data_IF_852299924523
#
_entry.id   IF_852299924523
#
_cell.length_a   1.000
_cell.length_b   1.000
_cell.length_c   1.000
_cell.angle_alpha   90.00
_cell.angle_beta   90.00
_cell.angle_gamma   90.00
#
_symmetry.space_group_name_H-M   'P 1'
#
loop_
_entity.id
_entity.type
_entity.pdbx_description
1 polymer ?
#
# COMPACT_ATOMS: atom_id res chain seq x y z
N UNK A 1 6.85 13.49 -10.56
CA UNK A 1 7.31 12.59 -11.29
C UNK A 1 6.32 12.56 -12.56
N UNK A 2 7.03 12.10 -13.81
CA UNK A 2 5.99 12.48 -15.40
C UNK A 2 5.80 11.20 -15.57
N UNK A 3 4.39 10.43 -16.86
CA UNK A 3 3.99 9.97 -17.00
C UNK A 3 5.14 8.55 -17.78
N UNK A 4 5.35 8.14 -17.69
CA UNK A 4 6.20 7.14 -18.07
C UNK A 4 7.64 7.01 -16.62
N UNK A 5 7.93 7.61 -16.11
CA UNK A 5 8.70 7.10 -15.20
C UNK A 5 8.41 6.01 -13.96
N UNK A 6 7.64 5.58 -14.03
CA UNK A 6 7.18 4.80 -12.83
C UNK A 6 8.15 3.55 -12.35
N UNK A 7 8.48 3.12 -13.85
CA UNK A 7 9.32 2.17 -14.20
C UNK A 7 10.71 2.21 -13.06
N UNK A 8 11.44 2.78 -13.61
CA UNK A 8 12.95 3.35 -12.65
C UNK A 8 12.70 3.81 -11.44
N UNK A 9 11.66 4.78 -11.44
CA UNK A 9 11.64 4.99 -9.50
C UNK A 9 11.36 3.71 -9.25
N UNK A 10 10.35 3.17 -9.32
CA UNK A 10 9.43 2.06 -8.37
C UNK A 10 10.65 0.87 -8.30
N UNK A 11 11.57 0.75 -9.24
CA UNK A 11 12.98 -0.02 -8.99
C UNK A 11 14.21 0.65 -8.01
N UNK A 12 14.07 1.31 -7.56
CA UNK A 12 15.22 2.82 -7.18
C UNK A 12 14.72 2.95 -5.67
N UNK A 13 13.41 2.63 -5.44
CA UNK A 13 12.32 2.68 -4.37
C UNK A 13 12.14 1.63 -3.19
N UNK A 14 12.66 1.54 -2.07
CA UNK A 14 11.94 0.71 -1.40
C UNK A 14 10.01 1.21 -1.18
N UNK A 15 9.89 0.20 -1.90
CA UNK A 15 8.08 0.39 -1.56
C UNK A 15 7.38 -0.84 -0.83
N UNK A 16 8.14 -1.21 0.39
CA UNK A 16 7.80 -2.07 1.22
C UNK A 16 7.54 -1.52 2.45
N UNK A 17 6.43 -2.24 3.08
CA UNK A 17 6.06 -1.49 4.81
C UNK A 17 7.22 -0.55 5.37
N UNK A 18 8.70 -1.17 5.46
CA UNK A 18 9.51 -0.76 5.55
C UNK A 18 10.09 0.85 4.66
N UNK A 19 9.99 0.77 3.85
CA UNK A 19 10.56 1.60 2.84
C UNK A 19 10.16 3.42 2.96
N UNK A 20 10.74 4.21 2.00
CA UNK A 20 10.12 5.70 2.36
C UNK A 20 9.05 5.81 1.22
N UNK A 21 8.54 4.61 0.42
CA UNK A 21 7.20 5.23 0.06
C UNK A 21 6.69 3.48 -0.11
N UNK A 22 5.84 3.37 1.22
CA UNK A 22 4.87 1.80 1.20
C UNK A 22 4.02 1.89 -0.21
N UNK A 23 3.86 0.43 -0.55
CA UNK A 23 2.59 0.97 -1.40
C UNK A 23 1.92 -0.59 -1.17
N UNK A 24 0.82 -1.07 -1.01
CA UNK A 24 0.25 -2.37 -0.57
C UNK A 24 0.54 -3.04 -0.02
N UNK A 25 0.67 -2.40 1.48
CA UNK A 25 1.74 -2.71 2.55
C UNK A 25 0.59 -4.38 3.28
N UNK A 26 -0.80 -5.20 2.92
CA UNK A 26 -1.07 -5.90 2.94
C UNK A 26 -0.72 -7.30 1.92
N UNK A 27 0.13 -6.99 0.45
CA UNK A 27 0.22 -7.43 -0.44
C UNK A 27 -0.18 -7.12 -1.73
N UNK A 28 -1.12 -6.30 -1.56
CA UNK A 28 -2.01 -6.19 -2.87
C UNK A 28 -2.80 -7.23 -3.38
N UNK A 29 -3.21 -7.20 -4.39
CA UNK A 29 -4.23 -7.57 -5.28
C UNK A 29 -2.73 -8.91 -5.39
N UNK A 30 -2.05 -8.94 -5.85
CA UNK A 30 -1.01 -9.99 -6.42
C UNK A 30 -0.83 -10.84 -5.06
N UNK A 31 -0.93 -10.51 -4.16
CA UNK A 31 -0.17 -11.70 -2.46
C UNK A 31 -2.11 -11.56 -1.45
N UNK A 32 -2.04 -10.48 -1.37
CA UNK A 32 -3.57 -10.31 -0.38
C UNK A 32 -4.92 -10.52 -0.91
N UNK A 33 -4.68 -10.59 -2.42
CA UNK A 33 -5.90 -11.40 -3.39
C UNK A 33 -6.73 -10.61 -4.07
N UNK A 34 -7.38 -11.20 -4.71
CA UNK A 34 -8.50 -10.18 -4.95
C UNK A 34 -10.00 -11.24 -5.37
N UNK A 35 -10.83 -11.02 -4.43
CA UNK A 35 -12.02 -11.62 -3.84
C UNK A 35 -13.33 -11.00 -4.79
N UNK A 36 -13.04 -10.20 -6.07
CA UNK A 36 -13.82 -10.14 -7.31
C UNK A 36 -13.95 -8.84 -6.64
N UNK A 37 -16.13 -8.42 -6.43
CA UNK A 37 -16.56 -7.15 -6.23
C UNK A 37 -15.86 -6.96 -5.27
N UNK A 38 -15.32 -7.52 -3.95
CA UNK A 38 -15.03 -7.30 -2.89
C UNK A 38 -13.38 -6.77 -3.05
N UNK A 39 -12.63 -7.04 -3.65
CA UNK A 39 -10.91 -6.87 -3.68
C UNK A 39 -10.84 -5.18 -3.44
N UNK A 40 -11.89 -4.20 -3.94
CA UNK A 40 -11.75 -2.81 -3.82
C UNK A 40 -11.77 -2.19 -2.43
N UNK A 41 -12.69 -2.53 -1.46
CA UNK A 41 -12.85 -2.82 -0.40
C UNK A 41 -11.70 -3.06 0.76
N UNK A 42 -10.95 -4.24 0.40
CA UNK A 42 -9.56 -4.45 0.95
C UNK A 42 -8.80 -3.58 0.90
N UNK A 43 -8.60 -2.64 0.17
CA UNK A 43 -7.59 -1.92 0.03
C UNK A 43 -7.60 -0.52 1.03
N UNK A 44 -9.04 0.18 1.02
CA UNK A 44 -9.81 1.07 2.26
C UNK A 44 -9.34 0.05 3.81
N UNK A 45 -9.62 -1.17 3.92
CA UNK A 45 -9.41 -1.79 5.09
C UNK A 45 -7.94 -1.75 6.05
N UNK A 46 -6.96 -1.96 4.81
CA UNK A 46 -5.30 -1.94 4.59
C UNK A 46 -4.97 -0.58 5.24
N UNK A 47 -5.52 0.82 4.53
CA UNK A 47 -5.13 1.90 4.64
C UNK A 47 -6.10 2.59 5.72
N UNK A 48 -7.16 2.04 6.21
CA UNK A 48 -8.02 2.16 7.76
C UNK A 48 -7.03 1.77 8.82
N UNK A 49 -6.67 0.33 8.70
CA UNK A 49 -5.56 0.13 10.16
C UNK A 49 -4.33 0.92 9.85
N UNK A 50 -3.80 0.79 8.67
CA UNK A 50 -2.34 1.71 9.20
C UNK A 50 -2.51 3.27 10.02
N UNK A 51 -3.65 3.62 9.68
CA UNK A 51 -4.10 5.22 9.76
C UNK A 51 -4.24 4.87 11.28
N UNK A 52 -4.68 3.77 11.67
CA UNK A 52 -5.34 3.42 12.86
C UNK A 52 -4.01 3.10 14.22
N UNK A 53 -2.78 2.31 13.59
CA UNK A 53 -1.50 2.21 14.15
C UNK A 53 -1.82 0.49 14.61
N UNK A 54 -3.15 -0.29 13.55
CA UNK A 54 -3.14 -1.76 13.92
C UNK A 54 -2.76 -2.62 12.75
N UNK A 55 -1.77 -2.37 11.73
CA UNK A 55 -1.42 -3.21 10.94
C UNK A 55 -0.63 -4.25 11.47
N UNK A 56 0.09 -4.38 12.65
CA UNK A 56 0.76 -5.43 13.02
C UNK A 56 2.36 -5.21 12.85
N UNK A 57 2.95 -6.54 12.25
CA UNK A 57 4.39 -5.99 12.06
C UNK A 57 4.87 -5.51 10.46
N UNK A 58 3.52 -5.27 10.06
CA UNK A 58 3.49 -4.27 8.89
C UNK A 58 3.29 -2.78 8.89
N UNK A 59 2.99 -2.10 9.78
CA UNK A 59 2.89 -1.08 10.39
C UNK A 59 3.89 0.15 10.10
N UNK A 60 3.64 1.09 9.17
CA UNK A 60 4.36 2.29 8.89
C UNK A 60 4.23 3.02 9.40
N UNK A 61 5.61 3.47 10.09
CA UNK A 61 6.33 4.30 11.40
C UNK A 61 5.07 5.39 11.05
N UNK A 62 5.06 6.19 9.72
CA UNK A 62 4.47 7.55 9.40
C UNK A 62 3.05 7.15 8.62
N UNK A 63 1.74 6.93 9.38
CA UNK A 63 1.13 6.51 9.13
C UNK A 63 -0.52 7.78 9.34
N UNK A 64 0.27 8.90 8.91
CA UNK A 64 -0.81 10.17 9.24
C UNK A 64 -1.98 10.56 8.23
N UNK A 65 -1.67 9.62 6.60
CA UNK A 65 -2.03 9.55 5.67
C UNK A 65 -2.48 8.38 4.93
N UNK A 66 -2.89 7.89 4.10
CA UNK A 66 -3.03 6.92 3.43
C UNK A 66 -4.11 7.53 2.09
N UNK A 67 -3.82 6.94 0.51
CA UNK A 67 -4.29 7.25 -0.27
C UNK A 67 -4.44 6.09 -0.90
N UNK A 68 -5.87 5.29 -0.90
CA UNK A 68 -6.66 4.23 -1.85
C UNK A 68 -7.46 4.55 -3.05
N UNK A 69 -6.51 4.10 -3.98
CA UNK A 69 -6.98 4.34 -5.28
C UNK A 69 -7.64 2.62 -6.11
N UNK A 70 -8.67 2.53 -6.80
CA UNK A 70 -9.18 1.54 -7.86
C UNK A 70 -9.56 1.98 -9.13
#
# INVERSE_FOLDING_TARGET
>A
MKKGEVGPWYESTDTTYKGSFPVNTDGGQLSGGQPGLAGGFRHVIEGSRQIMGRAGPRQVPKNDLAMVNG
#
